data_IF_669590823026
#
_entry.id   IF_669590823026
#
_cell.length_a   1.000
_cell.length_b   1.000
_cell.length_c   1.000
_cell.angle_alpha   90.00
_cell.angle_beta   90.00
_cell.angle_gamma   90.00
#
_symmetry.space_group_name_H-M   'P 1'
#
loop_
_entity.id
_entity.type
_entity.pdbx_description
1 polymer ?
#
# COMPACT_ATOMS: atom_id res chain seq x y z
N UNK A 1 20.56 -3.45 -9.58
CA UNK A 1 21.35 -4.55 -9.06
C UNK A 1 20.53 -4.96 -7.98
N UNK A 2 19.70 -5.65 -7.52
CA UNK A 2 19.43 -6.76 -6.66
C UNK A 2 19.22 -6.22 -5.24
N UNK A 3 17.80 -5.93 -4.68
CA UNK A 3 17.04 -6.22 -3.10
C UNK A 3 17.30 -8.09 -2.61
N UNK A 4 18.24 -8.58 -3.26
CA UNK A 4 18.45 -9.82 -2.47
C UNK A 4 19.42 -9.84 -1.21
N UNK A 5 19.01 -10.10 0.17
CA UNK A 5 19.83 -10.24 0.85
C UNK A 5 19.88 -9.07 1.96
N UNK A 6 18.91 -9.03 2.66
CA UNK A 6 18.64 -8.70 4.33
C UNK A 6 17.87 -9.45 4.65
N UNK A 7 18.56 -10.81 4.58
CA UNK A 7 17.75 -11.82 5.56
C UNK A 7 18.00 -11.53 6.69
N UNK A 8 16.84 -10.52 7.51
CA UNK A 8 17.00 -10.27 9.15
C UNK A 8 16.50 -11.58 9.51
N UNK A 9 16.99 -12.20 10.20
CA UNK A 9 16.76 -13.61 11.03
C UNK A 9 15.93 -12.91 12.08
N UNK A 10 14.81 -12.08 11.88
CA UNK A 10 13.98 -11.54 12.94
C UNK A 10 12.49 -11.99 12.34
N UNK A 11 12.34 -13.17 12.81
CA UNK A 11 10.59 -13.60 12.92
C UNK A 11 10.36 -12.84 13.86
N UNK A 12 9.78 -11.88 13.57
CA UNK A 12 8.57 -11.06 14.22
C UNK A 12 7.20 -11.60 13.67
N UNK A 13 6.39 -12.21 14.58
CA UNK A 13 5.40 -12.70 14.26
C UNK A 13 4.50 -11.83 13.43
N UNK A 14 4.91 -10.63 13.90
CA UNK A 14 3.98 -9.68 12.84
C UNK A 14 4.29 -8.98 11.15
N UNK A 15 5.96 -9.77 11.30
CA UNK A 15 6.02 -9.16 9.66
C UNK A 15 5.33 -9.96 8.59
N UNK A 16 5.09 -8.98 7.94
CA UNK A 16 3.76 -9.37 6.55
C UNK A 16 4.93 -9.72 5.82
N UNK A 17 5.10 -10.83 5.55
CA UNK A 17 6.11 -11.31 4.59
C UNK A 17 5.90 -11.20 3.10
N UNK A 18 6.90 -10.54 2.73
CA UNK A 18 6.32 -9.99 0.81
C UNK A 18 6.50 -11.26 0.32
N UNK A 19 5.88 -11.31 -0.85
CA UNK A 19 5.58 -12.58 -1.80
C UNK A 19 5.21 -12.44 -3.29
N UNK A 20 5.93 -12.59 -4.18
CA UNK A 20 5.62 -12.61 -5.97
C UNK A 20 4.23 -12.89 -5.95
N UNK A 21 3.77 -11.92 -6.77
CA UNK A 21 1.99 -12.08 -7.04
C UNK A 21 2.05 -12.73 -7.90
N UNK A 22 0.82 -13.45 -8.29
CA UNK A 22 0.59 -13.89 -9.88
C UNK A 22 -0.74 -13.41 -10.38
N UNK A 23 -0.79 -13.59 -11.94
CA UNK A 23 -2.00 -13.31 -12.43
C UNK A 23 -3.14 -13.54 -11.66
N UNK A 24 -3.41 -14.49 -11.36
CA UNK A 24 -4.76 -14.50 -10.49
C UNK A 24 -4.97 -13.55 -9.38
N UNK A 25 -3.92 -13.76 -8.56
CA UNK A 25 -4.01 -12.31 -7.52
C UNK A 25 -4.25 -11.35 -7.85
N UNK A 26 -3.25 -10.73 -8.76
CA UNK A 26 -3.96 -9.39 -9.66
C UNK A 26 -5.56 -8.86 -9.95
N UNK A 27 -5.69 -10.33 -10.36
CA UNK A 27 -7.00 -10.47 -11.18
C UNK A 27 -8.48 -10.23 -9.86
N UNK A 28 -7.87 -10.76 -8.97
CA UNK A 28 -8.84 -11.27 -7.88
C UNK A 28 -8.63 -9.39 -6.77
N UNK A 29 -7.54 -8.92 -6.98
CA UNK A 29 -7.48 -7.30 -6.55
C UNK A 29 -7.97 -6.65 -7.58
N UNK A 30 -7.71 -6.32 -8.47
CA UNK A 30 -8.72 -5.35 -9.62
C UNK A 30 -10.16 -5.57 -9.44
N UNK A 31 -10.54 -7.11 -9.19
CA UNK A 31 -12.39 -7.56 -8.88
C UNK A 31 -12.40 -6.84 -7.86
N UNK A 32 -11.49 -7.17 -6.61
CA UNK A 32 -12.04 -6.55 -4.94
C UNK A 32 -12.64 -5.30 -5.51
N UNK A 33 -11.26 -4.20 -6.42
CA UNK A 33 -11.36 -2.75 -5.98
C UNK A 33 -13.20 -2.35 -7.39
N UNK A 34 -12.87 -3.06 -7.94
CA UNK A 34 -14.22 -2.98 -8.55
C UNK A 34 -15.70 -3.33 -7.78
N UNK A 35 -15.84 -4.79 -7.28
CA UNK A 35 -16.63 -5.08 -6.32
C UNK A 35 -16.61 -3.96 -5.37
N UNK A 36 -15.96 -3.33 -4.53
CA UNK A 36 -15.81 -2.20 -3.65
C UNK A 36 -16.16 -1.05 -4.02
N UNK A 37 -16.31 -0.63 -5.09
CA UNK A 37 -17.06 0.10 -5.95
C UNK A 37 -18.27 -0.16 -6.24
N UNK A 38 -19.31 -0.77 -6.33
CA UNK A 38 -20.54 -1.11 -6.67
C UNK A 38 -21.09 -1.21 -5.09
N UNK A 39 -20.66 -2.15 -4.16
CA UNK A 39 -20.98 -2.06 -3.04
C UNK A 39 -20.10 -1.45 -1.97
N UNK A 40 -20.33 -0.59 -1.09
CA UNK A 40 -20.21 0.33 -0.73
C UNK A 40 -20.46 -0.19 0.79
N UNK A 41 -19.26 -0.95 1.50
CA UNK A 41 -18.94 -0.27 3.02
C UNK A 41 -18.37 0.60 3.98
N UNK A 42 -18.51 1.00 5.03
CA UNK A 42 -17.83 2.47 5.96
C UNK A 42 -16.22 1.93 6.14
N UNK A 43 -16.13 0.44 6.07
CA UNK A 43 -14.30 -0.02 6.63
C UNK A 43 -14.24 -0.62 5.50
N UNK A 44 -13.03 -0.76 5.33
CA UNK A 44 -11.84 -1.86 4.28
C UNK A 44 -12.48 -2.93 4.78
N UNK A 45 -12.54 -3.52 6.05
CA UNK A 45 -12.34 -4.60 7.24
C UNK A 45 -13.34 -5.28 6.50
N UNK A 46 -15.05 -4.64 6.54
CA UNK A 46 -16.09 -4.85 6.56
C UNK A 46 -16.39 -6.14 5.72
N UNK A 47 -15.63 -5.77 4.74
CA UNK A 47 -16.14 -6.49 3.71
C UNK A 47 -15.15 -8.04 3.75
N UNK A 48 -14.56 -8.35 4.93
CA UNK A 48 -14.03 -9.39 4.91
C UNK A 48 -14.95 -9.79 6.32
N UNK A 49 -15.85 -9.57 6.98
CA UNK A 49 -16.33 -9.43 8.16
C UNK A 49 -17.13 -10.73 8.06
N UNK A 50 -16.82 -11.76 8.73
CA UNK A 50 -17.73 -13.24 7.97
C UNK A 50 -18.80 -13.41 9.33
N UNK A 51 -20.30 -13.66 9.17
CA UNK A 51 -20.58 -13.08 9.92
C UNK A 51 -20.98 -14.00 11.28
N UNK A 52 -19.97 -14.86 11.43
CA UNK A 52 -20.24 -15.47 12.99
C UNK A 52 -19.96 -15.08 14.38
N UNK A 53 -19.95 -13.88 13.76
CA UNK A 53 -19.38 -13.38 15.94
C UNK A 53 -20.36 -12.31 16.18
N UNK A 54 -21.00 -11.66 15.07
CA UNK A 54 -22.40 -10.82 15.56
C UNK A 54 -23.54 -10.61 14.36
N UNK A 55 -24.59 -10.36 14.84
CA UNK A 55 -25.86 -9.77 13.87
C UNK A 55 -25.17 -8.44 13.24
N UNK A 56 -24.29 -8.44 12.57
CA UNK A 56 -23.63 -7.68 11.78
C UNK A 56 -24.63 -7.09 10.32
N UNK A 57 -24.71 -5.55 10.73
CA UNK A 57 -25.75 -4.67 9.32
C UNK A 57 -24.63 -4.84 8.45
N UNK A 58 -23.83 -5.74 8.13
CA UNK A 58 -22.86 -5.46 6.51
C UNK A 58 -23.15 -6.94 5.86
N UNK A 59 -23.21 -6.47 4.73
CA UNK A 59 -23.26 -7.87 3.40
C UNK A 59 -22.24 -8.47 3.47
N UNK A 60 -22.76 -9.68 3.55
CA UNK A 60 -21.95 -11.12 3.30
C UNK A 60 -21.32 -11.07 2.04
N UNK A 61 -20.19 -10.18 1.88
CA UNK A 61 -19.07 -10.10 1.06
C UNK A 61 -18.38 -11.64 0.09
N UNK A 62 -18.34 -11.82 -1.20
CA UNK A 62 -17.27 -13.06 -1.13
C UNK A 62 -16.33 -12.73 -1.17
N UNK A 63 -15.96 -11.63 -1.05
CA UNK A 63 -14.33 -11.16 -1.11
C UNK A 63 -12.93 -12.20 -0.87
N UNK A 64 -13.50 -12.41 0.95
CA UNK A 64 -12.41 -13.66 1.64
C UNK A 64 -12.62 -15.42 0.86
N UNK A 65 -13.02 -15.24 -0.40
CA UNK A 65 -12.85 -16.49 -1.31
C UNK A 65 -11.96 -16.66 -2.54
N UNK A 66 -11.55 -15.16 -2.95
CA UNK A 66 -10.74 -14.52 -3.75
C UNK A 66 -9.64 -14.30 -3.03
N UNK A 67 -9.44 -13.40 -2.08
CA UNK A 67 -7.99 -12.31 -1.65
C UNK A 67 -8.08 -11.94 -0.17
N UNK A 68 -7.41 -12.46 0.89
CA UNK A 68 -7.37 -12.42 1.75
C UNK A 68 -7.75 -10.66 2.33
N UNK A 69 -8.16 -10.22 3.23
CA UNK A 69 -8.20 -8.74 3.74
C UNK A 69 -6.43 -8.28 3.74
N UNK A 70 -5.83 -8.89 4.18
CA UNK A 70 -4.37 -9.00 4.43
C UNK A 70 -3.17 -8.65 3.07
N UNK A 71 -4.03 -9.53 2.23
CA UNK A 71 -3.04 -9.65 1.03
C UNK A 71 -3.86 -8.67 0.13
N UNK A 72 -4.78 -7.89 -0.22
CA UNK A 72 -5.59 -7.18 -0.36
C UNK A 72 -4.59 -5.60 -0.45
N UNK A 73 -4.85 -5.48 0.96
CA UNK A 73 -3.88 -4.45 1.59
C UNK A 73 -2.57 -4.33 0.96
N UNK A 74 -1.35 -5.59 1.13
CA UNK A 74 -0.16 -5.73 0.62
C UNK A 74 -0.15 -5.30 -0.39
N UNK A 75 -0.82 -5.38 -1.86
CA UNK A 75 -0.88 -5.02 -3.13
C UNK A 75 -1.67 -3.72 -3.06
N UNK A 76 -2.22 -3.22 -2.01
CA UNK A 76 -2.59 -1.71 -2.74
C UNK A 76 -1.82 -0.83 -2.27
N UNK A 77 -0.58 -1.18 -1.32
CA UNK A 77 0.39 -0.45 -1.08
C UNK A 77 1.44 -0.62 -2.01
N UNK A 78 2.03 -1.70 -2.65
CA UNK A 78 3.19 -1.36 -3.64
C UNK A 78 2.63 -2.23 -4.82
N UNK A 79 1.48 -1.82 -5.22
CA UNK A 79 1.18 -1.82 -6.77
C UNK A 79 1.65 -0.89 -7.59
N UNK A 80 2.33 -1.03 -8.65
CA UNK A 80 2.74 -0.49 -9.22
C UNK A 80 2.51 -0.39 -10.81
N UNK A 81 2.77 0.00 -12.13
CA UNK A 81 2.38 -0.13 -13.34
C UNK A 81 3.71 -0.09 -14.07
N UNK A 82 4.45 1.17 -13.84
CA UNK A 82 5.57 1.21 -14.19
C UNK A 82 6.92 1.13 -13.27
N UNK A 83 8.67 0.76 -13.41
CA UNK A 83 9.72 0.99 -12.62
C UNK A 83 9.64 2.00 -12.16
N UNK A 84 9.98 2.16 -10.77
CA UNK A 84 10.57 3.53 -10.44
C UNK A 84 11.77 4.22 -10.50
N UNK A 85 11.24 5.95 -10.84
CA UNK A 85 12.21 6.63 -11.48
C UNK A 85 13.86 6.63 -10.69
N UNK A 86 14.74 6.14 -11.61
CA UNK A 86 15.91 6.15 -11.18
C UNK A 86 16.67 7.68 -10.93
N UNK A 87 16.62 7.95 -9.27
CA UNK A 87 17.38 9.24 -8.57
C UNK A 87 18.64 9.01 -8.38
N UNK A 88 19.69 9.72 -9.29
CA UNK A 88 20.99 9.80 -8.48
C UNK A 88 20.44 10.18 -7.18
N UNK A 89 21.08 8.64 -6.18
CA UNK A 89 20.78 9.30 -4.28
C UNK A 89 20.21 8.89 -3.73
N UNK A 90 19.25 7.49 -4.61
CA UNK A 90 17.99 7.05 -3.64
C UNK A 90 16.77 7.56 -3.25
N UNK A 91 15.41 6.73 -3.31
CA UNK A 91 14.34 7.46 -3.11
C UNK A 91 13.99 9.01 -2.56
N UNK A 92 13.39 9.30 -4.13
CA UNK A 92 12.40 10.53 -3.68
C UNK A 92 11.47 10.74 -2.84
N UNK A 93 11.82 10.89 -1.69
CA UNK A 93 10.52 11.59 -0.43
C UNK A 93 9.78 12.19 -1.26
N UNK A 94 8.02 11.95 -1.54
CA UNK A 94 7.44 12.64 -2.15
C UNK A 94 7.10 14.29 -1.58
N UNK A 95 7.88 15.33 -2.59
CA UNK A 95 7.50 16.57 -2.02
C UNK A 95 7.84 17.33 -1.15
N UNK A 96 8.94 17.19 -0.27
CA UNK A 96 9.23 18.01 0.73
C UNK A 96 10.37 18.90 0.01
N UNK A 97 9.83 20.44 -0.29
CA UNK A 97 10.46 21.47 -0.95
C UNK A 97 11.68 21.55 0.55
N UNK A 98 13.59 21.17 0.26
CA UNK A 98 13.98 21.08 0.98
C UNK A 98 13.85 22.92 1.99
N UNK A 99 13.97 22.73 2.99
CA UNK A 99 13.83 24.03 4.01
C UNK A 99 15.16 25.15 3.14
N UNK A 100 14.86 26.50 2.52
CA UNK A 100 15.73 27.03 1.83
C UNK A 100 17.30 27.35 3.13
N UNK A 101 18.45 26.93 2.18
CA UNK A 101 19.40 27.15 2.72
C UNK A 101 19.84 28.34 3.64
N UNK A 102 20.55 28.80 5.14
CA UNK A 102 20.66 30.33 5.35
C UNK A 102 21.20 31.29 4.63
N UNK A 103 22.07 30.75 3.65
CA UNK A 103 22.49 31.14 2.34
C UNK A 103 21.34 32.07 1.52
N UNK A 104 20.73 30.99 1.32
CA UNK A 104 19.55 31.72 0.31
C UNK A 104 18.35 32.34 1.36
N UNK A 105 17.66 32.09 2.70
CA UNK A 105 17.26 32.97 3.17
C UNK A 105 17.33 34.35 3.42
N UNK A 106 19.02 34.74 3.35
CA UNK A 106 19.66 35.93 3.34
C UNK A 106 19.25 36.17 2.02
N UNK A 107 19.65 35.93 1.26
CA UNK A 107 19.73 36.31 -0.40
C UNK A 107 18.00 37.03 -0.99
N UNK A 108 17.17 36.20 -0.48
CA UNK A 108 15.58 36.56 -0.62
C UNK A 108 15.21 37.37 0.73
N UNK A 109 16.18 37.97 2.00
CA UNK A 109 16.31 39.05 3.07
C UNK A 109 16.88 40.24 2.21
N UNK A 110 17.46 40.17 1.58
CA UNK A 110 17.93 41.67 0.80
C UNK A 110 17.48 42.16 -0.37
N UNK A 111 16.23 41.10 -1.21
CA UNK A 111 15.36 41.46 -1.91
C UNK A 111 14.49 42.41 -1.52
N UNK A 112 14.13 42.48 -0.58
CA UNK A 112 12.77 43.20 0.21
C UNK A 112 13.13 44.72 0.04
#
# INVERSE_FOLDING_TARGET
>A
MYAYAKLSKNMNPHHRNWRSTTPGELKAFVGAEIYMGVTKEPQLKDYWDEEKHNKSVHANHPLSNYITCFRFEQLKRFFHISEPSEVPGGFISTYYRPEPTEEEELQLSEEN
#
